data_IF_949397602454
#
_entry.id   IF_949397602454
#
_cell.length_a   1.000
_cell.length_b   1.000
_cell.length_c   1.000
_cell.angle_alpha   90.00
_cell.angle_beta   90.00
_cell.angle_gamma   90.00
#
_symmetry.space_group_name_H-M   'P 1'
#
loop_
_entity.id
_entity.type
_entity.pdbx_description
1 polymer ?
#
# COMPACT_ATOMS: atom_id res chain seq x y z
N UNK A 1 -5.29 53.53 9.43
CA UNK A 1 -4.72 53.36 11.12
C UNK A 1 -4.68 51.84 11.78
N UNK A 2 -3.54 52.03 11.66
CA UNK A 2 -2.77 51.91 12.64
C UNK A 2 -2.89 50.46 13.77
N UNK A 3 -2.38 49.26 13.70
CA UNK A 3 -0.67 49.38 13.99
C UNK A 3 -0.26 47.87 14.06
N UNK A 4 0.96 48.05 13.57
CA UNK A 4 2.32 47.16 13.43
C UNK A 4 2.23 46.69 14.65
N UNK A 5 2.81 45.62 15.18
CA UNK A 5 3.44 44.80 16.36
C UNK A 5 4.45 43.69 16.16
N UNK A 6 5.57 44.25 15.90
CA UNK A 6 6.59 43.39 15.37
C UNK A 6 7.11 42.89 17.40
N UNK A 7 7.11 41.60 17.73
CA UNK A 7 8.37 41.15 18.65
C UNK A 7 9.41 40.32 17.89
N UNK A 8 10.66 41.22 18.57
CA UNK A 8 11.97 40.65 18.74
C UNK A 8 12.31 38.93 18.97
N UNK A 9 13.38 38.60 18.22
CA UNK A 9 13.85 37.82 18.82
C UNK A 9 14.83 37.63 20.29
N UNK A 10 15.29 36.64 20.77
CA UNK A 10 16.46 36.93 22.00
C UNK A 10 17.03 35.34 21.69
N UNK A 11 17.96 35.91 21.21
CA UNK A 11 19.01 34.77 21.35
C UNK A 11 19.91 34.78 22.97
N UNK A 12 20.50 34.00 23.70
CA UNK A 12 21.58 33.76 24.51
C UNK A 12 22.51 32.69 24.16
N UNK A 13 23.99 33.52 23.71
CA UNK A 13 25.70 33.12 23.38
C UNK A 13 25.95 32.08 24.40
N UNK A 14 26.62 31.52 23.55
CA UNK A 14 27.99 30.60 24.06
C UNK A 14 28.64 30.76 25.18
N UNK A 15 29.08 29.77 25.26
CA UNK A 15 30.43 28.62 25.91
C UNK A 15 31.17 29.17 27.42
N UNK A 16 31.27 27.79 27.88
CA UNK A 16 32.66 27.83 28.10
C UNK A 16 33.11 26.50 28.31
N UNK A 17 34.55 25.99 28.02
CA UNK A 17 35.88 25.06 27.82
C UNK A 17 35.96 24.64 29.21
N UNK A 18 36.53 23.75 29.35
CA UNK A 18 37.54 23.55 30.70
C UNK A 18 37.99 22.14 30.40
N UNK A 19 39.38 22.14 29.49
CA UNK A 19 40.36 21.22 30.26
C UNK A 19 41.23 20.91 31.32
N UNK A 20 40.89 19.48 31.74
CA UNK A 20 41.81 18.91 32.97
C UNK A 20 43.12 18.13 32.13
N UNK A 21 43.78 18.36 32.72
CA UNK A 21 45.18 17.09 31.92
C UNK A 21 45.82 16.50 33.41
N UNK A 22 45.98 15.49 33.22
CA UNK A 22 47.72 14.84 34.03
C UNK A 22 47.63 14.04 34.98
N UNK A 23 47.69 12.51 34.97
CA UNK A 23 48.01 11.72 36.03
C UNK A 23 48.85 10.60 35.58
N UNK A 24 50.36 10.15 35.35
CA UNK A 24 50.68 9.28 35.13
C UNK A 24 50.98 8.24 36.28
N UNK A 25 50.91 7.13 36.49
CA UNK A 25 51.47 6.30 37.44
C UNK A 25 51.73 5.05 37.11
N UNK A 26 53.16 4.82 36.94
CA UNK A 26 53.48 3.30 36.36
C UNK A 26 53.92 2.30 37.56
N UNK A 27 53.34 1.47 38.22
CA UNK A 27 54.19 0.31 38.96
C UNK A 27 53.68 -1.25 38.37
N UNK A 28 55.13 -1.87 38.12
CA UNK A 28 55.11 -3.16 37.91
C UNK A 28 54.79 -4.27 39.00
N UNK A 29 54.39 -5.14 39.11
CA UNK A 29 54.87 -6.87 39.78
C UNK A 29 54.06 -7.74 39.05
N UNK A 30 55.27 -8.86 38.58
CA UNK A 30 55.05 -9.95 38.77
C UNK A 30 53.47 -10.77 38.13
N UNK A 31 53.79 -12.35 37.26
CA UNK A 31 53.03 -13.35 37.03
C UNK A 31 52.76 -14.04 37.89
N UNK A 32 51.79 -14.84 38.29
CA UNK A 32 51.90 -16.39 37.98
C UNK A 32 51.17 -17.21 36.63
N UNK A 33 51.15 -17.58 36.05
CA UNK A 33 50.62 -18.56 34.97
C UNK A 33 49.53 -19.06 35.89
N UNK A 34 48.44 -19.23 34.73
CA UNK A 34 47.45 -20.37 35.45
C UNK A 34 46.58 -20.84 33.84
N UNK A 35 46.55 -21.44 33.53
CA UNK A 35 46.51 -22.53 32.38
C UNK A 35 44.80 -22.49 32.46
N UNK A 36 44.24 -21.51 31.32
CA UNK A 36 42.88 -21.66 31.50
C UNK A 36 42.23 -22.00 30.05
N UNK A 37 41.78 -23.59 30.19
CA UNK A 37 41.15 -24.14 29.16
C UNK A 37 40.47 -23.19 28.18
N UNK A 38 40.36 -23.61 27.02
CA UNK A 38 39.96 -22.21 25.96
C UNK A 38 38.61 -23.31 25.83
N UNK A 39 37.43 -23.18 26.23
CA UNK A 39 36.03 -22.92 25.84
C UNK A 39 35.52 -22.19 25.00
N UNK A 40 35.83 -22.49 23.73
CA UNK A 40 35.10 -21.95 22.33
C UNK A 40 33.71 -22.22 22.46
N UNK A 41 33.60 -20.99 23.29
CA UNK A 41 32.30 -19.80 22.50
C UNK A 41 32.16 -19.33 21.26
N UNK A 42 31.35 -20.74 20.44
CA UNK A 42 30.42 -20.18 19.40
C UNK A 42 29.26 -19.55 19.79
N UNK A 43 30.10 -18.03 19.45
CA UNK A 43 28.41 -17.02 19.17
C UNK A 43 27.98 -17.18 18.24
N UNK A 44 26.67 -18.10 18.13
CA UNK A 44 26.05 -18.11 17.13
C UNK A 44 25.26 -16.32 16.69
N UNK A 45 26.13 -15.59 15.67
CA UNK A 45 25.30 -14.83 15.23
C UNK A 45 23.88 -15.02 14.98
N UNK A 46 22.78 -14.58 15.52
CA UNK A 46 21.25 -14.49 15.27
C UNK A 46 21.45 -13.04 14.39
N UNK A 47 21.75 -13.91 12.88
CA UNK A 47 21.07 -12.72 12.22
C UNK A 47 19.48 -12.19 12.36
N UNK A 48 19.20 -11.82 13.15
CA UNK A 48 17.77 -10.86 13.28
C UNK A 48 17.70 -10.29 12.05
N UNK A 49 17.59 -10.81 11.30
CA UNK A 49 16.76 -9.78 9.80
C UNK A 49 15.66 -8.87 10.07
N UNK A 50 16.21 -7.79 9.88
CA UNK A 50 15.45 -6.86 10.17
C UNK A 50 14.09 -6.87 9.41
N UNK A 51 12.94 -7.01 9.87
CA UNK A 51 11.43 -7.61 9.01
C UNK A 51 11.73 -6.44 7.87
N UNK A 52 11.45 -7.48 6.87
CA UNK A 52 11.61 -6.91 5.11
C UNK A 52 10.37 -5.94 5.34
N UNK A 53 10.10 -4.39 5.20
CA UNK A 53 8.82 -3.78 5.02
C UNK A 53 8.08 -4.01 4.03
N UNK A 54 7.32 -5.26 4.10
CA UNK A 54 6.67 -5.59 3.16
C UNK A 54 5.11 -4.06 2.78
N UNK A 55 4.63 -5.04 1.67
CA UNK A 55 3.43 -4.54 1.33
C UNK A 55 2.53 -5.35 2.24
N UNK A 56 1.23 -4.90 2.67
CA UNK A 56 0.35 -5.38 3.77
C UNK A 56 1.44 -6.23 4.58
N UNK A 57 1.90 -5.24 5.29
CA UNK A 57 2.86 -5.54 6.69
C UNK A 57 2.40 -6.70 7.37
N UNK A 58 2.94 -7.94 7.93
CA UNK A 58 2.74 -9.04 8.58
C UNK A 58 1.09 -9.73 8.07
N UNK A 59 1.32 -9.75 6.44
CA UNK A 59 0.68 -10.80 5.49
C UNK A 59 0.55 -11.86 5.37
N UNK A 60 0.24 -12.91 5.11
CA UNK A 60 0.81 -14.12 5.03
C UNK A 60 0.82 -14.21 3.40
N UNK A 61 1.22 -15.09 2.99
CA UNK A 61 1.84 -15.67 1.46
C UNK A 61 0.65 -16.08 1.30
N UNK A 62 -0.32 -15.57 0.21
CA UNK A 62 -1.11 -15.55 -0.89
C UNK A 62 -1.01 -16.85 -1.22
N UNK A 63 -2.24 -18.25 -1.53
CA UNK A 63 -2.24 -19.14 -2.37
C UNK A 63 -2.79 -19.08 -3.53
N UNK A 64 -2.11 -19.13 -4.86
CA UNK A 64 -2.29 -19.02 -5.88
C UNK A 64 -4.15 -19.18 -6.16
N UNK A 65 -5.05 -18.31 -6.42
CA UNK A 65 -5.97 -18.29 -7.07
C UNK A 65 -6.24 -16.99 -8.53
N UNK A 66 -7.64 -17.10 -8.96
CA UNK A 66 -7.93 -16.06 -9.57
C UNK A 66 -7.90 -14.73 -9.25
N UNK A 67 -8.43 -14.65 -7.84
CA UNK A 67 -7.91 -13.42 -7.07
C UNK A 67 -6.74 -12.83 -6.83
N UNK A 68 -5.92 -13.62 -6.41
CA UNK A 68 -4.47 -13.44 -5.85
C UNK A 68 -3.77 -13.20 -7.47
N UNK A 69 -3.94 -13.45 -8.70
CA UNK A 69 -3.15 -13.73 -9.56
C UNK A 69 -3.75 -12.53 -10.79
N UNK A 70 -4.29 -12.24 -10.45
CA UNK A 70 -5.09 -10.83 -10.80
C UNK A 70 -4.79 -9.30 -10.32
N UNK A 71 -4.04 -9.42 -9.37
CA UNK A 71 -3.72 -8.50 -8.40
C UNK A 71 -2.31 -7.82 -8.83
N UNK A 72 -2.13 -6.59 -9.51
CA UNK A 72 -1.15 -6.01 -10.19
C UNK A 72 -0.70 -4.72 -9.10
N UNK A 73 0.95 -4.52 -9.55
CA UNK A 73 1.06 -2.86 -9.17
C UNK A 73 1.35 -2.30 -10.47
N UNK A 74 0.87 -0.95 -9.88
CA UNK A 74 0.88 0.10 -10.75
C UNK A 74 1.74 1.25 -10.63
N UNK A 75 2.94 1.29 -11.86
CA UNK A 75 3.27 2.91 -11.94
C UNK A 75 2.64 3.79 -12.76
N UNK A 76 2.31 5.14 -12.43
CA UNK A 76 1.85 5.84 -13.13
C UNK A 76 3.19 7.25 -12.93
N UNK A 77 3.68 7.59 -14.40
CA UNK A 77 4.58 8.60 -14.31
C UNK A 77 4.02 10.13 -13.77
N UNK A 78 4.31 10.67 -13.01
CA UNK A 78 4.06 12.13 -12.52
C UNK A 78 5.03 13.03 -13.39
N UNK A 79 6.15 12.99 -13.73
CA UNK A 79 7.11 13.34 -14.06
C UNK A 79 8.53 12.25 -14.65
N UNK A 80 9.34 12.88 -15.65
CA UNK A 80 10.29 11.81 -16.08
C UNK A 80 11.24 11.26 -14.96
N UNK A 81 11.31 11.95 -13.46
CA UNK A 81 11.92 10.75 -12.51
C UNK A 81 11.35 10.30 -11.38
N UNK A 82 9.68 10.60 -11.76
CA UNK A 82 8.90 9.98 -10.30
C UNK A 82 7.57 9.66 -10.71
N UNK A 83 6.94 9.24 -10.20
CA UNK A 83 5.87 8.13 -10.29
C UNK A 83 5.03 7.71 -9.00
N UNK A 84 3.39 7.62 -8.91
CA UNK A 84 2.75 6.93 -8.27
C UNK A 84 2.92 5.13 -8.16
N UNK A 85 3.21 5.18 -7.20
CA UNK A 85 2.74 3.77 -6.75
C UNK A 85 1.22 3.27 -6.76
N UNK A 86 1.02 2.53 -7.10
CA UNK A 86 -0.37 1.98 -6.13
C UNK A 86 -0.38 0.00 -6.90
N UNK A 87 -1.49 -0.25 -6.18
CA UNK A 87 -2.02 -1.25 -6.41
C UNK A 87 -3.30 -1.73 -7.51
N UNK A 88 -3.87 -2.26 -7.55
CA UNK A 88 -4.63 -2.70 -8.76
C UNK A 88 -5.14 -4.30 -8.83
N UNK A 89 -6.81 -4.13 -9.74
CA UNK A 89 -6.82 -5.68 -9.89
C UNK A 89 -7.44 -5.91 -11.24
N UNK A 90 -6.74 -6.67 -12.41
CA UNK A 90 -6.82 -6.92 -13.50
C UNK A 90 -8.43 -8.00 -13.81
N UNK A 91 -9.36 -6.75 -14.31
CA UNK A 91 -10.77 -7.34 -14.87
C UNK A 91 -11.34 -8.22 -15.96
N UNK A 92 -10.18 -7.54 -17.01
CA UNK A 92 -10.39 -8.23 -18.30
C UNK A 92 -9.00 -7.58 -18.78
N UNK A 93 -8.80 -8.48 -20.25
CA UNK A 93 -7.80 -8.77 -20.67
C UNK A 93 -7.03 -7.18 -20.73
N UNK A 94 -7.28 -6.61 -21.34
CA UNK A 94 -6.88 -4.92 -20.85
C UNK A 94 -7.54 -3.85 -20.30
N UNK A 95 -8.07 -4.81 -18.99
CA UNK A 95 -8.86 -3.61 -18.21
C UNK A 95 -8.18 -3.91 -16.50
N UNK A 96 -7.74 -2.74 -15.70
CA UNK A 96 -7.48 -2.77 -14.43
C UNK A 96 -8.03 -1.86 -13.69
N UNK A 97 -8.54 -2.08 -12.39
CA UNK A 97 -9.42 -1.43 -11.53
C UNK A 97 -8.44 -1.13 -10.47
N UNK A 98 -8.37 0.71 -9.84
CA UNK A 98 -7.81 1.01 -9.28
C UNK A 98 -8.48 1.91 -8.70
N UNK A 99 -7.55 2.55 -7.62
CA UNK A 99 -8.42 4.05 -7.12
C UNK A 99 -8.04 5.07 -7.99
N UNK A 100 -8.88 6.26 -8.11
CA UNK A 100 -9.17 6.88 -8.57
C UNK A 100 -8.13 8.18 -8.60
N UNK A 101 -7.58 8.12 -6.62
CA UNK A 101 -6.45 9.16 -6.90
C UNK A 101 -5.15 8.30 -7.21
N UNK A 102 -5.03 7.38 -7.56
CA UNK A 102 -3.66 7.29 -8.32
C UNK A 102 -3.60 7.19 -9.46
N UNK A 103 -4.36 8.10 -10.37
CA UNK A 103 -3.92 8.22 -11.90
C UNK A 103 -4.95 9.61 -11.81
N UNK A 104 -5.83 10.26 -10.61
CA UNK A 104 -6.08 11.82 -10.89
C UNK A 104 -4.68 12.78 -10.80
N UNK A 105 -4.75 13.80 -11.03
CA UNK A 105 -4.08 15.15 -11.32
C UNK A 105 -2.63 14.38 -11.78
N UNK A 106 -2.93 13.55 -12.59
CA UNK A 106 -1.49 12.84 -13.15
C UNK A 106 -1.85 13.43 -14.67
N UNK A 107 -0.85 13.97 -15.30
CA UNK A 107 -0.88 14.19 -16.92
C UNK A 107 -0.91 12.92 -17.70
N UNK A 108 -1.10 12.78 -18.38
CA UNK A 108 -1.40 11.32 -19.27
C UNK A 108 0.55 11.27 -19.91
N UNK A 109 1.45 10.95 -19.11
CA UNK A 109 2.40 11.17 -19.29
C UNK A 109 3.25 9.00 -19.68
N UNK A 110 2.16 8.27 -19.06
CA UNK A 110 2.18 6.91 -19.52
C UNK A 110 2.45 6.47 -18.18
N UNK A 111 2.59 5.15 -18.11
CA UNK A 111 3.15 4.61 -16.96
C UNK A 111 2.66 3.20 -17.49
N UNK A 112 3.09 1.70 -16.03
CA UNK A 112 3.30 0.85 -16.90
C UNK A 112 2.11 -0.38 -15.62
N UNK A 113 2.54 -1.29 -15.89
CA UNK A 113 1.50 -2.16 -15.09
C UNK A 113 2.33 -3.95 -14.96
N UNK A 114 2.81 -3.78 -13.47
CA UNK A 114 3.29 -4.98 -13.68
C UNK A 114 2.59 -6.22 -13.38
N UNK A 115 2.49 -7.23 -14.12
CA UNK A 115 1.46 -8.60 -14.30
C UNK A 115 2.41 -9.72 -13.69
N UNK A 116 1.69 -10.03 -12.49
CA UNK A 116 2.76 -11.41 -11.67
C UNK A 116 3.60 -10.70 -10.67
N UNK A 117 4.68 -11.91 -10.53
CA UNK A 117 5.53 -11.53 -9.31
C UNK A 117 6.91 -11.87 -9.78
N UNK A 118 8.16 -11.80 -8.65
CA UNK A 118 9.29 -12.44 -9.27
C UNK A 118 9.87 -11.92 -10.65
N UNK A 119 10.88 -13.11 -10.94
CA UNK A 119 11.22 -12.97 -12.34
C UNK A 119 10.65 -13.06 -13.69
N UNK A 120 9.40 -13.92 -13.37
CA UNK A 120 8.52 -13.43 -14.75
C UNK A 120 7.42 -13.10 -14.50
N UNK A 121 7.72 -11.83 -13.66
CA UNK A 121 6.89 -10.23 -13.82
C UNK A 121 6.80 -9.96 -14.74
N UNK A 122 5.78 -9.23 -15.57
CA UNK A 122 5.54 -8.66 -16.85
C UNK A 122 5.07 -7.34 -16.82
N UNK A 123 5.91 -6.66 -17.33
CA UNK A 123 5.15 -4.77 -17.94
C UNK A 123 4.54 -4.63 -18.81
N UNK A 124 3.29 -4.15 -18.74
CA UNK A 124 2.61 -3.88 -19.87
C UNK A 124 2.19 -2.41 -19.61
N UNK A 125 2.57 -1.62 -20.60
CA UNK A 125 2.23 -0.04 -20.55
C UNK A 125 0.93 0.03 -20.65
N UNK A 126 0.55 1.32 -20.22
CA UNK A 126 -0.72 2.05 -19.75
C UNK A 126 -1.14 2.90 -21.19
N UNK A 127 -2.32 2.75 -21.61
CA UNK A 127 -2.33 3.18 -22.59
C UNK A 127 -3.36 4.62 -22.78
N UNK A 128 -4.00 4.13 -21.64
CA UNK A 128 -5.41 5.68 -20.71
C UNK A 128 -5.92 4.85 -19.63
N UNK A 129 -6.51 6.04 -19.21
CA UNK A 129 -7.07 5.64 -18.04
C UNK A 129 -8.67 6.53 -17.69
N UNK A 130 -9.63 5.97 -17.03
CA UNK A 130 -10.64 6.82 -16.89
C UNK A 130 -10.68 6.75 -15.32
N UNK A 131 -11.69 7.94 -14.50
CA UNK A 131 -12.02 8.08 -13.31
C UNK A 131 -13.44 7.83 -13.41
N UNK A 132 -14.06 6.83 -11.95
CA UNK A 132 -15.44 6.82 -12.03
C UNK A 132 -15.86 8.61 -11.78
N UNK A 133 -17.15 9.00 -12.60
CA UNK A 133 -17.64 9.97 -11.75
C UNK A 133 -17.96 9.71 -10.29
N UNK A 134 -18.53 9.15 -9.71
CA UNK A 134 -18.33 9.11 -8.03
C UNK A 134 -17.21 7.76 -7.58
N UNK A 135 -17.03 7.87 -6.27
CA UNK A 135 -16.34 6.88 -5.85
C UNK A 135 -14.56 7.22 -6.08
N UNK A 136 -14.17 7.03 -5.73
CA UNK A 136 -12.27 6.43 -5.23
C UNK A 136 -11.84 5.53 -6.38
N UNK A 137 -12.33 5.40 -7.60
CA UNK A 137 -12.21 3.95 -8.56
C UNK A 137 -11.84 4.67 -9.77
N UNK A 138 -10.68 4.08 -10.51
CA UNK A 138 -10.80 4.20 -11.85
C UNK A 138 -10.36 2.87 -13.11
N UNK A 139 -10.34 2.95 -14.08
CA UNK A 139 -9.78 1.91 -14.95
C UNK A 139 -9.22 2.50 -15.67
N UNK A 140 -7.81 1.60 -15.57
CA UNK A 140 -7.08 1.48 -16.49
C UNK A 140 -6.67 1.05 -17.89
N UNK A 141 -6.84 1.13 -18.91
CA UNK A 141 -6.46 0.64 -20.57
C UNK A 141 -5.26 0.32 -20.90
N UNK A 142 -4.81 -0.54 -20.53
CA UNK A 142 -3.88 -1.45 -21.46
C UNK A 142 -3.32 -1.42 -22.86
N UNK A 143 -2.71 -0.76 -22.93
CA UNK A 143 -1.69 -1.21 -24.26
C UNK A 143 -1.69 -2.60 -24.89
N UNK A 144 -1.70 -3.86 -23.90
CA UNK A 144 -1.35 -5.21 -24.44
C UNK A 144 -2.20 -6.10 -23.50
N UNK A 145 -2.75 -7.02 -23.82
CA UNK A 145 -3.05 -7.77 -22.92
C UNK A 145 -2.33 -8.49 -21.40
N UNK A 146 -2.92 -8.56 -20.48
CA UNK A 146 -2.55 -9.00 -19.18
C UNK A 146 -1.99 -10.32 -19.24
N UNK A 147 -2.49 -11.24 -20.07
CA UNK A 147 -2.52 -12.37 -20.28
C UNK A 147 -2.86 -13.16 -19.33
N UNK A 148 -3.49 -12.99 -18.66
CA UNK A 148 -4.05 -13.89 -17.03
C UNK A 148 -5.09 -14.89 -17.80
N UNK A 149 -5.04 -16.30 -17.29
CA UNK A 149 -5.56 -17.11 -17.57
C UNK A 149 -7.38 -17.11 -17.71
N UNK A 150 -7.25 -16.46 -16.31
CA UNK A 150 -9.54 -16.41 -15.50
C UNK A 150 -8.82 -14.84 -15.37
N UNK A 151 -9.95 -13.83 -15.53
CA UNK A 151 -10.38 -13.15 -14.74
C UNK A 151 -10.99 -12.64 -13.56
N UNK A 152 -11.44 -12.18 -12.54
CA UNK A 152 -12.45 -12.03 -11.53
C UNK A 152 -13.58 -11.17 -11.87
N UNK A 153 -14.61 -11.59 -11.38
CA UNK A 153 -16.02 -10.66 -11.87
C UNK A 153 -15.65 -9.65 -10.82
N UNK A 154 -16.43 -8.32 -11.12
CA UNK A 154 -16.38 -7.51 -10.71
C UNK A 154 -17.80 -7.11 -9.91
N UNK A 155 -18.00 -7.32 -8.40
CA UNK A 155 -18.94 -7.40 -7.77
C UNK A 155 -20.13 -6.34 -8.39
N UNK A 156 -21.44 -6.75 -8.76
CA UNK A 156 -22.35 -5.76 -9.06
C UNK A 156 -23.66 -5.33 -8.30
N UNK A 157 -24.01 -6.57 -7.17
CA UNK A 157 -24.61 -6.16 -6.59
C UNK A 157 -24.48 -5.19 -5.00
N UNK A 158 -24.92 -5.15 -3.92
CA UNK A 158 -24.41 -4.19 -2.72
C UNK A 158 -23.94 -5.81 -1.71
N UNK A 159 -22.55 -5.92 -1.82
CA UNK A 159 -21.85 -7.06 -0.89
C UNK A 159 -22.34 -6.91 0.60
N UNK A 160 -22.13 -5.33 0.93
CA UNK A 160 -21.82 -4.97 2.00
C UNK A 160 -23.43 -4.08 2.84
N UNK A 161 -23.67 -4.41 4.38
CA UNK A 161 -24.42 -4.10 4.75
C UNK A 161 -24.11 -3.82 6.33
N UNK A 162 -24.53 -2.86 7.20
CA UNK A 162 -24.23 -2.64 8.46
C UNK A 162 -23.50 -4.00 9.10
N UNK A 163 -23.99 -5.06 8.52
CA UNK A 163 -23.48 -6.03 9.22
C UNK A 163 -21.71 -6.62 8.76
N UNK A 164 -21.21 -6.98 9.60
CA UNK A 164 -19.61 -7.44 9.27
C UNK A 164 -19.45 -8.74 8.23
N UNK A 165 -18.70 -8.25 7.27
CA UNK A 165 -18.68 -9.84 6.09
C UNK A 165 -17.08 -9.66 5.92
N UNK A 166 -16.63 -10.87 6.42
CA UNK A 166 -15.34 -11.09 6.27
C UNK A 166 -14.95 -11.32 4.52
N UNK A 167 -14.36 -10.49 4.35
CA UNK A 167 -13.43 -10.58 2.87
C UNK A 167 -12.03 -10.77 2.77
N UNK A 168 -11.09 -10.82 2.12
CA UNK A 168 -9.84 -11.06 1.46
C UNK A 168 -9.26 -10.19 1.05
N UNK A 169 -8.07 -9.17 1.19
CA UNK A 169 -7.12 -8.04 0.63
C UNK A 169 -5.82 -8.68 0.20
N UNK A 170 -4.98 -7.82 -0.73
CA UNK A 170 -4.44 -7.93 -1.16
C UNK A 170 -3.46 -6.88 -1.37
N UNK A 171 -2.03 -6.58 -1.04
CA UNK A 171 -1.54 -5.07 -1.05
C UNK A 171 0.09 -5.42 -2.23
N UNK A 172 0.56 -4.57 -3.07
CA UNK A 172 1.50 -4.47 -3.93
C UNK A 172 1.97 -3.54 -4.17
N UNK A 173 2.73 -3.06 -2.71
CA UNK A 173 3.40 -1.61 -2.39
C UNK A 173 5.11 -1.94 -2.16
N UNK A 174 5.53 -0.88 -3.19
CA UNK A 174 7.13 -1.09 -3.14
C UNK A 174 7.80 -1.79 -1.90
N UNK A 175 7.32 -1.58 -0.93
CA UNK A 175 7.79 -2.07 0.46
C UNK A 175 7.40 -3.15 0.96
N UNK A 176 7.34 -4.33 0.06
CA UNK A 176 7.34 -5.08 0.52
C UNK A 176 7.01 -6.73 -0.41
N UNK A 177 7.76 -7.62 -0.52
CA UNK A 177 7.29 -8.81 -1.22
C UNK A 177 7.28 -9.58 0.11
N UNK A 178 6.57 -10.39 0.87
CA UNK A 178 6.20 -11.50 1.79
C UNK A 178 7.74 -12.43 1.55
N UNK A 179 8.71 -12.85 2.31
CA UNK A 179 9.54 -13.96 1.99
C UNK A 179 9.32 -14.43 0.84
N UNK A 180 10.49 -14.73 -0.34
CA UNK A 180 9.82 -15.33 -1.40
C UNK A 180 9.21 -14.92 -2.38
N UNK A 181 8.86 -13.91 -2.45
CA UNK A 181 8.32 -12.81 -3.36
C UNK A 181 6.88 -13.58 -3.91
N UNK A 182 6.13 -13.52 -2.69
CA UNK A 182 4.90 -14.08 -2.66
C UNK A 182 3.95 -12.65 -2.40
N UNK A 183 3.06 -13.09 -3.03
CA UNK A 183 1.86 -12.03 -3.10
C UNK A 183 1.59 -11.17 -1.57
N UNK A 184 1.28 -10.93 -0.64
CA UNK A 184 0.93 -10.69 0.53
C UNK A 184 -0.56 -10.50 0.82
N UNK A 185 -1.08 -11.38 1.38
CA UNK A 185 -2.88 -11.43 1.70
C UNK A 185 -3.36 -11.10 3.17
N UNK A 186 -4.31 -10.60 3.60
CA UNK A 186 -5.15 -10.75 5.05
C UNK A 186 -6.59 -11.04 5.01
N UNK A 187 -6.88 -11.37 5.92
CA UNK A 187 -8.51 -11.26 5.79
C UNK A 187 -9.19 -10.07 6.70
N UNK A 188 -9.71 -9.43 6.50
CA UNK A 188 -10.56 -8.67 6.78
C UNK A 188 -12.60 -8.70 7.16
N UNK A 189 -12.72 -7.63 8.72
CA UNK A 189 -13.86 -7.70 8.08
C UNK A 189 -14.31 -6.43 8.23
N UNK A 190 -15.56 -6.59 7.38
CA UNK A 190 -16.02 -5.64 6.21
C UNK A 190 -17.78 -5.17 6.43
N UNK A 191 -17.66 -3.86 6.44
CA UNK A 191 -19.19 -3.33 6.59
C UNK A 191 -19.43 -2.10 5.84
N UNK A 192 -20.58 -1.86 5.49
CA UNK A 192 -20.88 -0.34 4.99
C UNK A 192 -20.62 0.44 6.40
N UNK A 193 -20.12 1.43 5.63
CA UNK A 193 -19.48 2.80 6.54
C UNK A 193 -20.25 3.14 7.32
N UNK A 194 -20.46 3.30 8.73
CA UNK A 194 -21.25 4.02 9.71
C UNK A 194 -21.02 5.56 9.28
N UNK A 195 -22.36 6.15 8.99
CA UNK A 195 -22.55 7.68 8.14
C UNK A 195 -22.34 8.64 9.56
N UNK A 196 -22.37 8.02 10.88
CA UNK A 196 -21.85 8.55 12.23
C UNK A 196 -20.19 9.20 12.04
N UNK A 197 -19.53 8.75 11.04
CA UNK A 197 -17.93 8.92 10.85
C UNK A 197 -18.02 9.80 9.66
N UNK A 198 -17.44 11.26 9.81
CA UNK A 198 -16.85 12.20 9.03
C UNK A 198 -16.46 11.68 7.71
N UNK A 199 -15.15 10.13 8.02
CA UNK A 199 -14.70 9.97 6.78
C UNK A 199 -15.89 8.70 5.69
N UNK A 200 -16.90 9.03 6.26
CA UNK A 200 -17.77 7.78 5.79
C UNK A 200 -19.26 8.43 5.29
N UNK A 201 -18.83 9.79 4.48
CA UNK A 201 -19.50 10.92 3.60
C UNK A 201 -20.15 10.12 2.74
N UNK A 202 -19.63 9.03 1.93
CA UNK A 202 -20.20 8.67 0.72
C UNK A 202 -21.18 7.39 1.04
N UNK A 203 -21.93 7.21 0.48
CA UNK A 203 -22.78 5.98 0.27
C UNK A 203 -21.95 4.19 -0.29
N UNK A 204 -21.16 4.94 -1.22
CA UNK A 204 -20.51 3.88 -1.35
C UNK A 204 -19.08 3.60 -0.57
N UNK A 205 -18.70 4.46 0.19
CA UNK A 205 -18.06 3.68 1.28
C UNK A 205 -18.28 2.35 2.14
N UNK A 206 -17.19 1.52 2.35
CA UNK A 206 -16.83 0.45 3.10
C UNK A 206 -15.66 0.85 4.55
N UNK A 207 -15.95 0.03 5.18
CA UNK A 207 -14.76 0.34 6.38
C UNK A 207 -14.80 -0.94 6.81
N UNK A 208 -13.73 -1.48 6.18
CA UNK A 208 -12.89 -2.70 6.90
C UNK A 208 -12.08 -2.47 7.39
N UNK A 209 -12.15 -3.63 9.02
CA UNK A 209 -10.81 -3.44 9.83
C UNK A 209 -10.29 -4.85 9.82
N UNK A 210 -8.99 -4.80 9.71
CA UNK A 210 -7.66 -5.57 9.89
C UNK A 210 -6.89 -5.89 11.35
N UNK A 211 -7.41 -7.33 11.68
CA UNK A 211 -6.16 -7.65 13.02
C UNK A 211 -4.90 -7.31 13.13
N UNK A 212 -3.99 -6.84 13.58
CA UNK A 212 -2.83 -6.89 13.66
C UNK A 212 -2.09 -8.20 13.91
N UNK A 213 -0.71 -8.83 13.01
CA UNK A 213 0.33 -7.68 12.67
C UNK A 213 -0.37 -6.95 11.08
N UNK A 214 -1.27 -7.67 10.58
CA UNK A 214 -1.40 -7.27 9.31
C UNK A 214 -1.43 -5.73 8.73
N UNK A 215 -1.27 -5.17 8.05
CA UNK A 215 -1.73 -3.49 7.61
C UNK A 215 -1.38 -3.40 6.57
N UNK A 216 -1.91 -2.73 5.71
CA UNK A 216 -2.06 -2.07 4.48
C UNK A 216 -1.52 -0.99 4.28
N UNK A 217 -0.30 -0.58 3.69
CA UNK A 217 0.67 0.65 3.56
C UNK A 217 0.42 1.74 2.12
N UNK A 218 1.30 2.42 2.56
CA UNK A 218 1.53 3.20 1.15
C UNK A 218 1.85 2.67 -0.10
N UNK A 219 0.99 2.42 -0.92
CA UNK A 219 1.18 1.62 -2.48
C UNK A 219 0.31 0.87 -2.28
N UNK A 220 -0.54 0.21 -1.50
CA UNK A 220 -1.55 -0.46 -1.40
C UNK A 220 -2.56 -0.12 -2.14
N UNK A 221 -2.95 1.40 -2.06
CA UNK A 221 -3.33 2.01 -2.80
C UNK A 221 -4.52 1.68 -4.23
N UNK A 222 -5.55 1.35 -3.79
CA UNK A 222 -6.35 0.84 -5.32
C UNK A 222 -6.49 -0.83 -5.15
N UNK A 223 -6.13 -1.43 -4.35
CA UNK A 223 -5.54 -2.76 -4.16
C UNK A 223 -7.46 -3.18 -3.78
N UNK A 224 -7.68 -5.01 -4.37
CA UNK A 224 -8.96 -5.21 -4.18
C UNK A 224 -9.19 -5.62 -2.44
N UNK A 225 -10.50 -5.88 -2.33
CA UNK A 225 -11.11 -6.71 -0.95
C UNK A 225 -11.86 -7.26 -2.01
N UNK A 226 -11.80 -8.78 -1.91
CA UNK A 226 -12.14 -9.89 -2.53
C UNK A 226 -13.39 -9.97 -1.52
N UNK A 227 -14.96 -10.56 -2.02
CA UNK A 227 -15.69 -11.56 -0.88
C UNK A 227 -16.20 -12.58 -2.33
N UNK A 228 -15.95 -13.59 -1.34
CA UNK A 228 -16.61 -14.80 -2.72
C UNK A 228 -15.69 -15.18 -3.71
N UNK A 229 -14.45 -14.73 -4.33
CA UNK A 229 -13.70 -14.52 -4.99
C UNK A 229 -14.37 -13.69 -6.36
N UNK A 230 -15.14 -13.19 -5.84
CA UNK A 230 -15.38 -11.65 -6.76
C UNK A 230 -15.39 -10.10 -6.14
N UNK A 231 -14.67 -9.77 -7.04
CA UNK A 231 -13.92 -7.64 -6.90
C UNK A 231 -15.25 -7.24 -6.02
N UNK A 232 -14.92 -7.08 -4.51
CA UNK A 232 -16.33 -6.09 -4.21
C UNK A 232 -15.94 -4.80 -3.78
N UNK A 233 -14.34 -4.41 -3.80
CA UNK A 233 -14.78 -3.18 -2.75
C UNK A 233 -12.85 -2.69 -3.41
N UNK A 234 -12.67 -1.51 -3.61
CA UNK A 234 -11.11 -0.90 -3.82
C UNK A 234 -10.88 -0.07 -2.82
N UNK A 235 -9.52 -0.56 -2.52
CA UNK A 235 -8.68 0.20 -1.41
C UNK A 235 -8.47 2.09 -1.35
N UNK A 236 -8.73 2.71 -0.91
CA UNK A 236 -8.80 4.62 -0.85
C UNK A 236 -7.86 4.52 -0.16
N UNK A 237 -7.94 4.69 1.36
CA UNK A 237 -7.03 5.14 2.45
C UNK A 237 -7.25 4.29 3.74
N UNK A 238 -6.27 4.86 4.54
CA UNK A 238 -6.24 3.90 6.24
C UNK A 238 -6.95 5.45 7.08
N UNK A 239 -7.69 5.11 7.84
CA UNK A 239 -8.41 5.84 8.67
C UNK A 239 -8.31 5.93 10.25
N UNK A 240 -8.23 6.79 11.18
CA UNK A 240 -8.11 6.83 12.17
C UNK A 240 -9.35 7.65 12.91
N UNK A 241 -10.43 7.34 13.57
CA UNK A 241 -11.50 8.04 14.10
C UNK A 241 -11.12 9.20 15.35
N UNK A 242 -10.54 9.03 16.01
CA UNK A 242 -10.37 9.56 17.58
C UNK A 242 -8.94 10.42 17.34
N UNK A 243 -8.27 10.20 16.23
CA UNK A 243 -6.44 10.49 16.28
C UNK A 243 -5.60 10.28 17.10
N UNK A 244 -6.04 9.43 17.88
CA UNK A 244 -5.39 8.74 19.22
C UNK A 244 -4.16 7.93 18.39
N UNK A 245 -4.05 7.34 17.28
CA UNK A 245 -3.05 6.73 16.88
C UNK A 245 -3.12 6.96 15.30
N UNK A 246 -1.77 6.74 14.65
CA UNK A 246 -1.73 7.11 13.41
C UNK A 246 -2.94 6.79 12.43
N UNK A 247 -2.98 6.54 11.02
CA UNK A 247 -4.23 6.33 10.58
C UNK A 247 -4.04 4.78 10.15
N UNK A 248 -2.03 4.33 9.69
CA UNK A 248 -1.53 3.03 9.21
C UNK A 248 -1.75 2.48 11.04
N UNK A 249 -2.22 2.65 11.78
CA UNK A 249 -1.55 2.34 13.31
C UNK A 249 -3.28 1.65 13.58
N UNK A 250 -4.28 2.41 12.73
CA UNK A 250 -5.80 2.28 13.22
C UNK A 250 -6.42 0.50 13.02
N UNK A 251 -5.93 -0.05 12.48
CA UNK A 251 -6.38 -1.11 11.58
C UNK A 251 -7.49 -1.25 10.78
N UNK A 252 -8.02 0.01 10.77
CA UNK A 252 -9.70 0.72 10.11
C UNK A 252 -9.00 1.19 8.55
N UNK A 253 -10.04 0.85 7.21
CA UNK A 253 -9.16 1.50 6.27
C UNK A 253 -10.69 1.08 5.51
N UNK A 254 -10.38 2.17 5.17
CA UNK A 254 -11.55 2.89 3.47
C UNK A 254 -11.76 2.05 2.18
N UNK A 255 -12.57 1.68 1.71
CA UNK A 255 -12.62 1.13 0.33
C UNK A 255 -13.75 1.97 -0.16
N UNK A 256 -13.92 1.52 -1.53
CA UNK A 256 -15.21 1.79 -2.29
C UNK A 256 -15.86 1.24 -3.16
N UNK A 257 -17.28 0.33 -2.96
CA UNK A 257 -17.73 -0.56 -4.10
C UNK A 257 -17.74 -0.72 -4.70
N UNK A 258 -17.53 -1.98 -5.83
CA UNK A 258 -16.96 -1.94 -7.10
C UNK A 258 -18.56 -1.77 -7.99
N UNK A 259 -19.99 -2.18 -7.34
CA UNK A 259 -21.26 -2.01 -7.35
C UNK A 259 -21.69 -0.80 -7.47
N UNK A 260 -21.17 -0.21 -6.74
CA UNK A 260 -21.36 1.74 -7.15
C UNK A 260 -21.08 2.28 -8.61
N UNK A 261 -20.29 1.83 -9.11
CA UNK A 261 -19.63 2.05 -10.14
C UNK A 261 -19.34 1.65 -11.35
N UNK A 262 -19.95 -0.03 -11.26
CA UNK A 262 -19.96 -1.12 -12.45
C UNK A 262 -21.17 -0.68 -13.40
N UNK A 263 -22.22 -0.16 -13.50
CA UNK A 263 -22.41 0.32 -15.01
C UNK A 263 -21.60 1.06 -15.51
N UNK A 264 -21.18 2.30 -15.19
CA UNK A 264 -20.09 3.13 -15.46
C UNK A 264 -18.96 2.36 -16.11
N UNK A 265 -18.25 1.47 -15.35
CA UNK A 265 -16.76 0.38 -15.76
C UNK A 265 -17.60 -0.19 -17.33
N UNK A 266 -18.34 -1.15 -16.96
CA UNK A 266 -19.51 -2.32 -18.11
C UNK A 266 -19.38 -1.21 -19.42
N UNK A 267 -19.44 0.41 -19.10
CA UNK A 267 -20.05 1.32 -19.97
C UNK A 267 -18.66 1.83 -20.71
N UNK A 268 -17.34 1.90 -20.14
CA UNK A 268 -16.05 2.35 -20.55
C UNK A 268 -15.44 0.93 -21.17
N UNK A 269 -15.93 -0.04 -20.79
CA UNK A 269 -14.75 -1.18 -21.17
C UNK A 269 -15.38 -1.77 -22.47
N UNK A 270 -16.33 -1.65 -22.50
CA UNK A 270 -17.31 -1.95 -23.92
C UNK A 270 -17.01 -0.66 -24.94
N UNK A 271 -16.50 0.38 -24.71
CA UNK A 271 -15.87 1.32 -25.98
C UNK A 271 -14.49 1.17 -26.50
N UNK A 272 -14.54 0.73 -27.01
CA UNK A 272 -13.08 0.41 -28.10
C UNK A 272 -12.61 1.93 -27.95
N UNK A 273 -11.10 2.43 -27.63
CA UNK A 273 -10.36 3.04 -27.70
C UNK A 273 -10.87 4.15 -29.06
N UNK A 274 -11.40 5.14 -29.32
CA UNK A 274 -11.57 5.20 -30.54
C UNK A 274 -10.07 5.79 -31.11
N UNK A 275 -9.77 5.19 -32.35
CA UNK A 275 -9.12 5.27 -33.33
C UNK A 275 -9.05 6.60 -33.87
N UNK A 276 -8.04 7.45 -33.16
CA UNK A 276 -7.93 8.78 -33.73
C UNK A 276 -6.59 8.49 -34.99
N UNK A 277 -7.39 8.22 -36.42
CA UNK A 277 -7.13 8.26 -37.39
C UNK A 277 -6.47 9.80 -37.81
N UNK A 278 -5.26 10.03 -37.29
CA UNK A 278 -4.15 11.44 -37.50
C UNK A 278 -4.25 11.50 -39.39
#
# INVERSE_FOLDING_TARGET
MIGILRHRANRPNSADAQEQHVGAGAASTAKPAATVAAAAITAGLLLTGAPSAAALVGGEAAAPSVAADSVVSIMVRTSPHTGNFCTGTAVAPQWVVTAAHCVRDVSQQGGEVEVGFGPEARRVPIESWETAPTGDVALIHLADDAALPEYPAMERRQAFSEQETAGTVYGRSLLGDVADGALPTATVTASMCPVKYQQCVREDSVLAHMERPAALQVGDSGGPLFIDGQLAAVFSGAVAFDGSVAPEESGYYLYTTTSSVAQWADGVMRQEPSVVVE
#
